data_IF_298602122468
#
_entry.id   IF_298602122468
#
_cell.length_a   1.000
_cell.length_b   1.000
_cell.length_c   1.000
_cell.angle_alpha   90.00
_cell.angle_beta   90.00
_cell.angle_gamma   90.00
#
_symmetry.space_group_name_H-M   'P 1'
#
loop_
_entity.id
_entity.type
_entity.pdbx_description
1 polymer ?
#
# COMPACT_ATOMS: atom_id res chain seq x y z
N UNK A 1 28.60 -30.56 26.07
CA UNK A 1 28.69 -28.82 25.65
C UNK A 1 27.37 -28.82 24.66
N UNK A 2 26.14 -27.09 25.27
CA UNK A 2 25.45 -27.04 24.37
C UNK A 2 25.94 -26.44 23.34
N UNK A 3 25.62 -26.85 22.17
CA UNK A 3 25.66 -26.34 20.82
C UNK A 3 25.42 -25.07 21.16
N UNK A 4 26.13 -24.08 20.47
CA UNK A 4 25.30 -22.54 19.96
C UNK A 4 24.58 -22.65 19.07
N UNK A 5 23.09 -22.72 19.79
CA UNK A 5 22.24 -22.68 18.55
C UNK A 5 22.59 -21.57 17.35
N UNK A 6 22.47 -21.67 15.67
CA UNK A 6 22.93 -20.54 15.19
C UNK A 6 21.10 -20.21 14.85
N UNK A 7 21.06 -18.67 14.51
CA UNK A 7 19.68 -17.54 14.58
C UNK A 7 19.98 -18.23 12.70
N UNK A 8 18.58 -18.54 12.76
CA UNK A 8 18.02 -18.71 11.62
C UNK A 8 18.12 -17.57 10.19
N UNK A 9 18.13 -17.56 9.10
CA UNK A 9 18.48 -16.69 8.58
C UNK A 9 17.68 -16.49 7.00
N UNK A 10 17.38 -15.19 6.76
CA UNK A 10 16.10 -14.82 5.71
C UNK A 10 17.02 -13.79 4.47
N UNK A 11 17.22 -14.68 3.52
CA UNK A 11 17.77 -13.41 2.32
C UNK A 11 16.17 -13.04 1.57
N UNK A 12 16.71 -11.67 1.43
CA UNK A 12 15.38 -10.77 1.01
C UNK A 12 15.87 -10.19 -0.30
N UNK A 13 15.41 -10.48 -1.49
CA UNK A 13 16.12 -10.01 -2.87
C UNK A 13 14.41 -8.91 -3.54
N UNK A 14 14.63 -7.51 -3.15
CA UNK A 14 13.55 -6.01 -3.33
C UNK A 14 13.52 -6.04 -4.80
N UNK A 15 12.47 -5.85 -5.63
CA UNK A 15 12.39 -4.67 -6.32
C UNK A 15 12.66 -3.30 -6.59
N UNK A 16 13.30 -3.13 -7.49
CA UNK A 16 13.48 -1.44 -7.40
C UNK A 16 12.68 -0.55 -7.25
N UNK A 17 12.78 0.19 -5.89
CA UNK A 17 11.89 1.07 -5.48
C UNK A 17 11.26 1.27 -4.49
N UNK A 18 10.99 2.49 -3.95
CA UNK A 18 10.45 2.44 -2.17
C UNK A 18 9.39 1.32 -2.00
N UNK A 19 8.19 1.17 -3.09
CA UNK A 19 7.00 0.69 -3.34
C UNK A 19 7.03 -1.17 -3.15
N UNK A 20 8.38 -1.21 -3.66
CA UNK A 20 8.86 -2.99 -3.29
C UNK A 20 9.63 -2.71 -2.10
N UNK A 21 10.49 -2.01 -1.63
CA UNK A 21 11.35 -2.00 -0.41
C UNK A 21 10.79 -2.13 1.02
N UNK A 22 9.69 -1.22 0.88
CA UNK A 22 9.27 -0.77 2.55
C UNK A 22 8.16 -1.64 2.87
N UNK A 23 7.44 -2.45 2.15
CA UNK A 23 6.92 -3.69 2.52
C UNK A 23 7.64 -4.64 2.91
N UNK A 24 8.71 -5.25 2.11
CA UNK A 24 9.63 -5.99 2.51
C UNK A 24 10.50 -5.85 4.20
N UNK A 25 10.53 -4.23 4.14
CA UNK A 25 11.30 -3.99 5.08
C UNK A 25 10.10 -4.15 6.69
N UNK A 26 8.77 -3.99 6.70
CA UNK A 26 7.85 -4.00 7.62
C UNK A 26 7.81 -5.64 7.62
N UNK A 27 7.84 -6.86 6.51
CA UNK A 27 7.52 -7.84 6.59
C UNK A 27 9.19 -8.32 7.60
N UNK A 28 9.93 -7.88 6.99
CA UNK A 28 11.57 -8.25 7.98
C UNK A 28 11.55 -8.01 9.30
N UNK A 29 11.12 -6.84 10.11
CA UNK A 29 11.11 -6.50 10.98
C UNK A 29 9.99 -7.21 12.21
N UNK A 30 9.00 -7.85 11.62
CA UNK A 30 8.39 -8.82 12.32
C UNK A 30 8.62 -10.10 12.87
N UNK A 31 9.61 -10.69 11.59
CA UNK A 31 10.24 -11.74 11.67
C UNK A 31 11.51 -12.24 12.57
N UNK A 32 12.08 -10.59 12.63
CA UNK A 32 13.16 -9.90 13.71
C UNK A 32 12.91 -9.91 14.94
N UNK A 33 11.23 -9.33 15.21
CA UNK A 33 10.86 -8.49 16.61
C UNK A 33 10.32 -10.35 17.21
N UNK A 34 9.64 -10.95 16.75
CA UNK A 34 8.90 -11.90 17.07
C UNK A 34 9.46 -13.46 17.17
N UNK A 35 10.11 -13.45 15.66
CA UNK A 35 11.09 -15.12 15.84
C UNK A 35 12.42 -15.24 15.79
N UNK A 36 12.90 -14.27 16.31
CA UNK A 36 14.34 -14.47 16.29
C UNK A 36 15.40 -14.56 14.86
N UNK A 37 14.72 -14.28 14.18
CA UNK A 37 15.29 -14.32 12.63
C UNK A 37 16.74 -13.39 12.59
N UNK A 38 17.26 -13.89 11.24
CA UNK A 38 18.14 -12.76 10.76
C UNK A 38 18.36 -12.73 9.51
N UNK A 39 18.48 -11.71 8.74
CA UNK A 39 18.02 -11.26 7.62
C UNK A 39 18.96 -10.42 6.99
N UNK A 40 18.86 -10.81 5.24
CA UNK A 40 20.31 -9.70 4.56
C UNK A 40 18.86 -9.78 3.16
N UNK A 41 19.21 -8.00 3.12
CA UNK A 41 18.35 -7.70 2.09
C UNK A 41 19.98 -7.86 0.89
N UNK A 42 19.35 -8.41 -0.35
CA UNK A 42 20.31 -7.89 -1.26
C UNK A 42 19.82 -7.40 -2.36
N UNK A 43 20.46 -5.80 -2.73
CA UNK A 43 19.47 -4.82 -3.41
C UNK A 43 19.69 -4.91 -4.73
N UNK A 44 19.58 -5.33 -5.64
CA UNK A 44 19.99 -4.72 -7.36
C UNK A 44 19.97 -3.40 -7.51
N UNK A 45 20.71 -2.83 -8.01
CA UNK A 45 20.97 -1.36 -8.31
C UNK A 45 21.07 -1.41 -9.85
N UNK A 46 20.88 -0.02 -10.21
CA UNK A 46 21.80 0.73 -11.84
C UNK A 46 22.20 1.94 -11.84
N UNK A 47 22.64 1.78 -10.47
CA UNK A 47 22.99 3.38 -9.93
C UNK A 47 23.36 3.71 -8.54
N UNK A 48 23.80 4.88 -7.99
CA UNK A 48 23.59 5.10 -6.82
C UNK A 48 22.77 5.15 -5.99
N UNK A 49 21.92 4.31 -4.86
CA UNK A 49 20.67 4.37 -4.20
C UNK A 49 20.07 5.72 -3.92
N UNK A 50 18.96 5.78 -4.23
CA UNK A 50 18.44 7.31 -4.05
C UNK A 50 18.16 7.41 -2.86
N UNK A 51 18.23 9.20 -2.79
CA UNK A 51 17.70 9.59 -1.16
C UNK A 51 16.97 8.82 -0.47
N UNK A 52 15.23 8.76 -0.78
CA UNK A 52 14.76 8.35 -0.53
C UNK A 52 14.99 6.57 -0.14
N UNK A 53 15.38 6.10 -1.12
CA UNK A 53 16.13 4.75 -0.48
C UNK A 53 17.42 4.72 0.49
N UNK A 54 17.87 5.71 0.91
CA UNK A 54 18.93 5.78 2.21
C UNK A 54 18.17 5.96 3.09
N UNK A 55 17.14 7.17 3.42
CA UNK A 55 16.37 7.20 4.47
C UNK A 55 15.56 6.11 4.74
N UNK A 56 15.42 5.31 4.20
CA UNK A 56 14.44 4.37 4.80
C UNK A 56 15.36 3.35 5.35
N UNK A 57 16.78 3.14 4.74
CA UNK A 57 17.13 1.88 5.09
C UNK A 57 17.70 2.53 6.04
N UNK A 58 18.66 3.68 6.51
CA UNK A 58 18.80 4.25 7.54
C UNK A 58 17.98 4.59 8.70
N UNK A 59 16.93 4.48 8.02
CA UNK A 59 15.80 4.20 9.69
C UNK A 59 15.35 3.04 10.08
N UNK A 60 16.55 1.93 9.70
CA UNK A 60 16.21 0.65 9.96
C UNK A 60 16.97 0.53 11.59
N UNK A 61 16.45 0.56 12.58
CA UNK A 61 17.10 0.48 13.58
C UNK A 61 18.31 -0.22 13.93
N UNK A 62 19.73 0.71 13.97
CA UNK A 62 21.12 0.50 14.16
C UNK A 62 21.31 -0.73 15.06
N UNK A 63 20.26 -0.82 16.07
CA UNK A 63 19.98 -1.98 17.61
C UNK A 63 19.51 -3.06 17.40
N UNK A 64 19.46 -3.06 15.98
CA UNK A 64 18.97 -4.57 15.56
C UNK A 64 20.04 -5.47 14.56
N UNK A 65 21.01 -6.05 15.39
CA UNK A 65 22.40 -6.61 14.71
C UNK A 65 21.78 -7.83 14.29
N UNK A 66 20.80 -8.06 13.33
CA UNK A 66 20.07 -8.64 12.64
C UNK A 66 19.34 -8.54 11.14
N UNK A 67 19.77 -7.56 10.63
CA UNK A 67 19.23 -6.87 9.51
C UNK A 67 20.62 -6.47 8.72
N UNK A 68 20.96 -6.83 7.86
CA UNK A 68 22.20 -6.69 6.91
C UNK A 68 21.77 -6.26 5.60
N UNK A 69 22.61 -5.39 4.60
CA UNK A 69 22.29 -4.93 3.82
C UNK A 69 23.77 -5.23 2.68
N UNK A 70 23.47 -5.87 1.61
CA UNK A 70 24.28 -5.21 0.30
C UNK A 70 23.82 -4.93 -0.35
N UNK A 71 24.15 -3.97 -1.05
CA UNK A 71 24.36 -3.58 -2.11
C UNK A 71 24.60 -4.20 -3.32
N UNK A 72 24.48 -5.00 -4.52
CA UNK A 72 24.83 -5.38 -5.54
C UNK A 72 25.75 -4.76 -6.70
N UNK A 73 26.75 -4.88 -7.06
CA UNK A 73 27.35 -4.37 -8.27
C UNK A 73 26.28 -3.87 -9.51
N UNK A 74 26.27 -2.32 -9.53
CA UNK A 74 25.15 -1.83 -10.72
C UNK A 74 25.53 -2.06 -12.18
N UNK A 75 24.35 -2.32 -12.36
CA UNK A 75 23.80 -2.50 -13.52
C UNK A 75 24.36 -1.59 -14.95
N UNK A 76 24.85 -1.62 -16.25
CA UNK A 76 24.41 -0.58 -16.91
C UNK A 76 23.51 -0.76 -17.86
N UNK A 77 22.68 0.27 -17.90
CA UNK A 77 21.07 0.54 -18.65
C UNK A 77 21.28 1.83 -19.42
N UNK A 78 21.99 2.63 -19.43
CA UNK A 78 22.46 3.85 -20.42
C UNK A 78 22.37 3.40 -21.63
N UNK A 79 21.87 2.01 -22.39
CA UNK A 79 21.88 2.14 -23.58
C UNK A 79 20.30 1.89 -23.79
N UNK A 80 19.16 2.37 -22.72
CA UNK A 80 17.99 2.07 -22.94
C UNK A 80 17.20 3.18 -23.03
N UNK A 81 16.18 3.52 -23.88
CA UNK A 81 15.70 4.59 -24.22
C UNK A 81 15.05 5.60 -22.59
N UNK A 82 15.18 6.77 -22.75
CA UNK A 82 14.52 7.28 -21.48
C UNK A 82 12.64 7.04 -21.17
N UNK A 83 12.27 6.62 -22.57
CA UNK A 83 10.83 5.93 -22.62
C UNK A 83 10.83 4.86 -22.05
N UNK A 84 11.24 3.82 -21.56
CA UNK A 84 11.15 2.37 -21.90
C UNK A 84 10.91 2.34 -20.23
N UNK A 85 9.66 1.60 -19.82
CA UNK A 85 8.85 1.45 -19.21
C UNK A 85 9.55 0.93 -17.88
N UNK A 86 9.02 1.57 -16.29
CA UNK A 86 9.53 1.05 -15.11
C UNK A 86 9.86 -0.29 -15.16
N UNK A 87 8.99 -1.29 -15.15
CA UNK A 87 9.11 -2.70 -14.99
C UNK A 87 9.70 -3.18 -16.29
N UNK A 88 9.99 -3.09 -17.42
CA UNK A 88 11.16 -3.66 -18.24
C UNK A 88 12.61 -3.29 -17.24
N UNK A 89 12.85 -1.92 -16.55
CA UNK A 89 13.68 -1.54 -16.27
C UNK A 89 14.08 -2.31 -14.66
N UNK A 90 13.05 -2.39 -14.31
CA UNK A 90 13.14 -2.88 -12.62
C UNK A 90 13.71 -4.53 -13.00
N UNK A 91 12.61 -5.71 -14.18
CA UNK A 91 13.11 -6.43 -14.74
C UNK A 91 14.77 -7.05 -15.11
N UNK A 92 15.34 -5.99 -15.92
CA UNK A 92 16.41 -5.88 -16.35
C UNK A 92 17.91 -5.96 -15.33
N UNK A 93 17.45 -4.70 -14.17
CA UNK A 93 18.23 -4.76 -13.27
C UNK A 93 18.28 -5.98 -12.70
N UNK A 94 17.18 -6.73 -12.29
CA UNK A 94 17.39 -8.35 -11.55
C UNK A 94 18.01 -9.21 -12.21
N UNK A 95 17.79 -9.47 -13.50
CA UNK A 95 18.27 -10.59 -14.60
C UNK A 95 19.88 -10.29 -14.69
N UNK A 96 20.26 -8.93 -14.93
CA UNK A 96 21.85 -9.02 -15.37
C UNK A 96 22.26 -8.90 -13.73
N UNK A 97 21.47 -8.77 -12.30
CA UNK A 97 22.49 -9.11 -11.00
C UNK A 97 22.72 -10.25 -10.85
N UNK A 98 22.01 -11.56 -11.47
CA UNK A 98 21.75 -12.47 -11.11
C UNK A 98 23.01 -13.04 -10.72
N UNK A 99 23.72 -12.62 -12.18
CA UNK A 99 25.67 -13.15 -11.65
C UNK A 99 26.25 -12.72 -10.08
N UNK A 100 25.99 -11.49 -9.71
CA UNK A 100 26.38 -10.53 -8.03
C UNK A 100 25.74 -11.63 -7.47
N UNK A 101 23.98 -11.73 -7.66
CA UNK A 101 23.32 -12.35 -6.76
C UNK A 101 23.82 -13.59 -6.37
N UNK A 102 24.33 -14.40 -7.27
CA UNK A 102 25.12 -16.57 -7.27
C UNK A 102 26.19 -16.07 -5.91
N UNK A 103 27.45 -15.05 -5.93
CA UNK A 103 28.21 -15.07 -5.77
C UNK A 103 27.90 -14.58 -4.30
N UNK A 104 26.86 -13.60 -4.23
CA UNK A 104 26.61 -13.21 -2.61
C UNK A 104 25.51 -14.34 -1.83
N UNK A 105 25.11 -15.49 -2.81
CA UNK A 105 24.37 -16.00 -1.67
C UNK A 105 25.28 -17.12 -1.53
N UNK A 106 26.64 -17.47 -2.41
CA UNK A 106 27.27 -18.87 -2.11
C UNK A 106 28.25 -18.23 -0.48
N UNK A 107 28.64 -17.23 -0.62
CA UNK A 107 29.20 -16.27 0.91
C UNK A 107 28.13 -16.90 2.18
N UNK A 108 27.17 -16.20 1.71
CA UNK A 108 26.18 -16.38 2.91
C UNK A 108 25.75 -17.75 3.25
N UNK A 109 25.36 -18.93 2.40
CA UNK A 109 25.10 -19.79 2.41
C UNK A 109 26.09 -20.32 3.28
N UNK A 110 27.39 -20.36 3.00
CA UNK A 110 28.73 -20.99 3.52
C UNK A 110 28.55 -20.57 4.90
N UNK A 111 28.04 -19.17 5.21
CA UNK A 111 28.59 -18.40 6.60
C UNK A 111 27.11 -18.68 7.56
N UNK A 112 25.97 -18.85 6.89
CA UNK A 112 24.93 -18.74 8.02
C UNK A 112 23.76 -19.97 7.53
N UNK A 113 22.84 -20.63 8.68
CA UNK A 113 22.32 -21.22 8.95
C UNK A 113 20.83 -20.71 7.51
N UNK A 114 20.84 -20.50 6.44
CA UNK A 114 19.89 -20.26 5.30
C UNK A 114 18.46 -20.49 5.35
N UNK A 115 17.43 -20.04 6.31
CA UNK A 115 16.18 -20.78 6.05
C UNK A 115 15.20 -20.80 4.51
N UNK A 116 15.16 -19.26 4.41
CA UNK A 116 14.30 -19.09 2.56
C UNK A 116 15.08 -17.71 2.09
N UNK A 117 14.83 -18.02 0.90
CA UNK A 117 14.70 -16.57 -0.31
C UNK A 117 13.50 -16.28 -0.05
N UNK A 118 12.88 -15.01 0.14
CA UNK A 118 12.17 -14.19 -0.23
C UNK A 118 12.28 -12.97 -1.14
N UNK A 119 11.69 -13.05 -2.48
CA UNK A 119 11.80 -12.36 -3.43
C UNK A 119 10.31 -11.60 -3.60
N UNK A 120 10.74 -9.99 -4.31
CA UNK A 120 9.72 -9.80 -4.38
C UNK A 120 8.92 -9.93 -5.97
N UNK A 121 7.60 -9.52 -6.81
CA UNK A 121 7.29 -10.14 -7.85
C UNK A 121 7.67 -10.12 -9.32
N UNK A 122 8.66 -9.57 -9.40
CA UNK A 122 9.21 -9.28 -10.10
C UNK A 122 10.90 -10.19 -10.16
N UNK A 123 11.18 -11.04 -9.04
CA UNK A 123 12.30 -11.70 -8.48
C UNK A 123 12.32 -13.29 -8.77
N UNK A 124 11.49 -13.92 -9.40
CA UNK A 124 11.35 -15.59 -9.72
C UNK A 124 12.40 -15.91 -10.06
N UNK A 125 13.32 -14.85 -10.99
CA UNK A 125 14.46 -16.13 -11.68
C UNK A 125 15.88 -16.37 -10.41
N UNK A 126 15.82 -15.20 -9.41
CA UNK A 126 16.48 -15.93 -8.43
C UNK A 126 16.69 -17.10 -7.74
N UNK A 127 15.39 -17.75 -8.17
CA UNK A 127 14.43 -18.99 -7.85
C UNK A 127 16.11 -20.14 -8.57
N UNK A 128 16.10 -20.22 -9.21
CA UNK A 128 17.26 -20.87 -9.99
C UNK A 128 18.81 -20.48 -9.52
N UNK A 129 18.78 -19.46 -8.74
CA UNK A 129 20.28 -19.02 -8.11
C UNK A 129 20.41 -19.93 -6.56
N UNK A 130 19.21 -20.07 -5.94
CA UNK A 130 19.26 -21.05 -4.72
C UNK A 130 18.88 -22.14 -5.01
N UNK A 131 18.60 -22.71 -5.53
CA UNK A 131 17.93 -24.37 -5.83
C UNK A 131 19.26 -24.81 -5.95
N UNK A 132 20.50 -24.79 -5.98
CA UNK A 132 21.76 -25.78 -6.04
C UNK A 132 22.01 -25.82 -4.73
N UNK A 133 21.36 -25.53 -3.45
CA UNK A 133 21.24 -25.13 -2.30
C UNK A 133 20.62 -25.76 -1.40
N UNK A 134 19.61 -25.96 -2.37
CA UNK A 134 18.61 -26.26 -1.69
C UNK A 134 17.22 -25.30 -0.59
N UNK A 135 17.51 -24.55 -0.63
CA UNK A 135 17.05 -23.34 0.04
C UNK A 135 15.68 -23.11 -0.65
N UNK A 136 14.37 -23.05 0.35
CA UNK A 136 13.35 -22.66 0.02
C UNK A 136 12.68 -21.32 -0.19
N UNK A 137 12.10 -21.05 -1.61
CA UNK A 137 12.03 -19.98 -2.49
C UNK A 137 10.37 -19.36 -2.13
N UNK A 138 10.31 -18.61 -1.71
CA UNK A 138 8.68 -17.45 -1.67
C UNK A 138 8.82 -16.01 -2.27
N UNK A 139 7.44 -15.92 -2.77
CA UNK A 139 7.04 -14.72 -3.12
C UNK A 139 6.34 -14.13 -2.34
N UNK A 140 6.88 -12.69 -2.10
CA UNK A 140 5.76 -11.65 -1.16
C UNK A 140 5.55 -10.73 -2.37
N UNK A 141 4.12 -11.01 -2.08
CA UNK A 141 3.41 -10.17 -3.15
C UNK A 141 2.71 -9.17 -2.53
N UNK A 142 3.11 -7.95 -1.83
CA UNK A 142 2.47 -6.27 -1.36
C UNK A 142 1.13 -5.89 -2.23
N UNK A 143 0.17 -6.99 -2.42
CA UNK A 143 -1.19 -6.81 -3.32
C UNK A 143 -2.24 -8.01 -2.47
N UNK A 144 -3.19 -7.34 -3.45
CA UNK A 144 -4.55 -8.19 -3.04
C UNK A 144 -4.51 -9.89 -3.50
N UNK A 145 -5.51 -10.37 -2.49
CA UNK A 145 -5.39 -11.55 -3.24
C UNK A 145 -6.11 -12.37 -5.21
N UNK A 146 -7.26 -11.11 -5.24
CA UNK A 146 -7.58 -11.20 -5.98
C UNK A 146 -7.02 -10.70 -7.53
N UNK A 147 -5.32 -10.01 -6.97
CA UNK A 147 -4.53 -10.03 -8.26
C UNK A 147 -3.95 -11.31 -7.88
N UNK A 148 -3.47 -12.01 -7.46
CA UNK A 148 -2.88 -13.27 -7.55
C UNK A 148 -3.25 -14.48 -7.99
N UNK A 149 -4.85 -14.42 -8.07
CA UNK A 149 -5.95 -15.19 -8.81
C UNK A 149 -5.65 -14.89 -10.42
N UNK A 150 -5.95 -13.27 -10.65
CA UNK A 150 -5.33 -13.43 -11.94
C UNK A 150 -4.23 -13.78 -12.51
N UNK A 151 -2.79 -13.60 -11.93
CA UNK A 151 -1.28 -14.23 -12.03
C UNK A 151 -1.45 -15.75 -12.71
N UNK A 152 -2.29 -16.23 -11.22
CA UNK A 152 -1.88 -17.39 -11.17
C UNK A 152 -2.74 -18.55 -12.34
N UNK A 153 -4.08 -17.42 -13.17
CA UNK A 153 -4.95 -17.76 -14.13
C UNK A 153 -4.80 -16.97 -15.27
N UNK A 154 -3.46 -15.77 -15.79
CA UNK A 154 -2.74 -15.57 -16.32
C UNK A 154 -2.48 -15.92 -17.83
N UNK A 155 -1.66 -17.38 -17.61
CA UNK A 155 -0.99 -18.09 -18.01
C UNK A 155 -2.24 -18.74 -19.61
N UNK A 156 -3.28 -19.41 -18.36
CA UNK A 156 -4.32 -20.32 -18.85
C UNK A 156 -5.00 -19.00 -20.28
N UNK A 157 -5.18 -17.66 -19.51
CA UNK A 157 -5.73 -17.15 -20.10
C UNK A 157 -5.31 -16.31 -21.57
N UNK A 158 -3.95 -16.29 -21.66
CA UNK A 158 -3.11 -15.70 -22.54
C UNK A 158 -3.22 -17.07 -23.56
N UNK A 159 -3.03 -18.26 -23.64
CA UNK A 159 -3.39 -19.12 -24.61
C UNK A 159 -4.61 -19.71 -24.73
N UNK A 160 -5.74 -19.25 -24.09
CA UNK A 160 -7.19 -19.08 -25.05
C UNK A 160 -7.62 -17.81 -25.61
N UNK A 161 -6.64 -16.64 -25.83
CA UNK A 161 -7.64 -15.86 -26.36
C UNK A 161 -6.09 -15.12 -27.11
N UNK A 162 -6.49 -14.86 -28.58
CA UNK A 162 -5.69 -14.18 -29.43
C UNK A 162 -6.21 -12.88 -29.96
N UNK A 163 -7.05 -12.29 -29.36
CA UNK A 163 -7.69 -10.73 -29.39
C UNK A 163 -7.16 -10.04 -27.73
N UNK A 164 -7.09 -8.78 -28.51
CA UNK A 164 -7.06 -8.32 -26.53
C UNK A 164 -8.26 -8.36 -26.01
N UNK A 165 -7.99 -8.06 -24.57
CA UNK A 165 -8.64 -8.81 -23.73
C UNK A 165 -10.10 -7.55 -23.50
N UNK A 166 -9.90 -5.97 -24.15
CA UNK A 166 -10.93 -5.31 -23.90
C UNK A 166 -11.94 -5.55 -25.63
N UNK A 167 -11.42 -6.50 -26.34
CA UNK A 167 -12.41 -6.73 -26.81
C UNK A 167 -13.45 -8.12 -27.12
N UNK A 168 -13.18 -8.75 -25.84
CA UNK A 168 -14.18 -9.90 -25.44
C UNK A 168 -15.41 -9.38 -25.47
N UNK A 169 -16.66 -9.91 -26.03
CA UNK A 169 -18.03 -10.10 -25.91
C UNK A 169 -18.57 -10.46 -24.74
N UNK A 170 -17.92 -11.40 -24.08
CA UNK A 170 -18.30 -12.19 -22.61
C UNK A 170 -17.38 -11.47 -21.59
N UNK A 171 -18.22 -10.94 -20.87
CA UNK A 171 -17.44 -10.36 -19.44
C UNK A 171 -16.55 -11.32 -18.98
N UNK A 172 -15.14 -11.47 -19.08
CA UNK A 172 -13.93 -12.41 -18.39
C UNK A 172 -14.72 -12.83 -16.71
N UNK A 173 -15.01 -13.64 -16.75
CA UNK A 173 -14.89 -14.24 -15.03
C UNK A 173 -13.66 -13.90 -14.31
N UNK A 174 -12.53 -13.14 -14.35
CA UNK A 174 -11.76 -12.81 -13.78
C UNK A 174 -11.13 -11.29 -14.35
N UNK A 175 -10.83 -10.57 -13.11
CA UNK A 175 -10.87 -8.73 -13.35
C UNK A 175 -9.38 -8.58 -13.78
N UNK A 176 -9.66 -7.40 -15.19
CA UNK A 176 -8.74 -5.94 -15.36
C UNK A 176 -7.85 -5.86 -16.31
N UNK A 177 -7.96 -5.12 -17.28
CA UNK A 177 -7.01 -4.72 -18.87
C UNK A 177 -5.75 -4.26 -18.04
N UNK A 178 -4.68 -4.72 -19.04
CA UNK A 178 -3.58 -4.45 -18.86
C UNK A 178 -3.34 -3.63 -20.47
N UNK A 179 -2.01 -3.43 -20.12
CA UNK A 179 -1.32 -2.76 -21.44
C UNK A 179 -0.58 -3.25 -22.19
N UNK A 180 -0.53 -3.70 -23.69
CA UNK A 180 0.76 -4.43 -24.45
C UNK A 180 2.01 -4.78 -23.80
N UNK A 181 2.69 -3.37 -23.46
CA UNK A 181 3.98 -4.37 -23.23
C UNK A 181 4.30 -4.23 -21.45
N UNK A 182 3.44 -4.09 -20.75
CA UNK A 182 3.27 -4.67 -18.86
C UNK A 182 2.95 -5.56 -19.24
N UNK A 183 1.93 -6.00 -20.14
CA UNK A 183 1.53 -7.77 -20.69
C UNK A 183 3.11 -8.70 -20.31
N UNK A 184 3.62 -8.30 -21.46
CA UNK A 184 5.14 -9.54 -21.54
C UNK A 184 5.67 -9.46 -19.96
N UNK A 185 5.87 -8.90 -19.62
CA UNK A 185 6.27 -9.09 -18.01
C UNK A 185 5.81 -9.59 -16.86
N UNK A 186 4.20 -8.93 -17.40
CA UNK A 186 3.52 -9.93 -16.21
C UNK A 186 2.85 -10.94 -16.10
N UNK A 187 2.87 -11.79 -17.61
CA UNK A 187 2.55 -13.19 -18.03
C UNK A 187 4.05 -13.64 -17.79
N UNK A 188 5.18 -13.17 -18.35
CA UNK A 188 6.72 -13.98 -17.70
C UNK A 188 6.60 -14.56 -16.22
N UNK A 189 6.32 -13.20 -15.31
CA UNK A 189 6.57 -13.36 -13.86
C UNK A 189 5.18 -14.37 -13.56
N UNK A 190 4.46 -14.35 -13.99
CA UNK A 190 3.11 -15.22 -13.78
C UNK A 190 3.10 -16.64 -13.96
N UNK A 191 4.39 -16.75 -14.84
CA UNK A 191 4.74 -18.21 -14.95
C UNK A 191 5.16 -19.02 -13.99
N UNK A 192 6.38 -17.80 -13.15
CA UNK A 192 7.02 -18.07 -11.90
C UNK A 192 6.51 -18.37 -11.12
N UNK A 193 5.13 -17.66 -10.88
CA UNK A 193 4.87 -17.95 -9.49
C UNK A 193 4.56 -19.40 -9.06
N UNK A 194 4.24 -20.65 -9.95
CA UNK A 194 4.08 -22.03 -9.37
C UNK A 194 5.51 -22.49 -9.28
N UNK A 195 6.44 -21.76 -9.34
CA UNK A 195 7.65 -22.45 -8.93
C UNK A 195 7.88 -21.84 -7.69
N UNK A 196 7.21 -21.27 -6.46
CA UNK A 196 7.52 -21.11 -5.66
C UNK A 196 7.08 -21.71 -4.13
N UNK A 197 7.99 -22.39 -2.86
CA UNK A 197 7.36 -23.15 -2.19
C UNK A 197 6.33 -22.09 -1.33
N UNK A 198 5.90 -21.31 -1.35
CA UNK A 198 4.83 -20.27 -0.84
C UNK A 198 4.98 -19.20 -1.44
N UNK A 199 3.72 -18.26 -0.97
CA UNK A 199 3.28 -17.17 -1.11
C UNK A 199 3.02 -16.53 -0.47
N UNK A 200 3.42 -15.23 0.24
CA UNK A 200 3.59 -14.65 1.27
C UNK A 200 2.50 -13.54 1.11
N UNK A 201 1.76 -13.39 1.34
CA UNK A 201 0.40 -12.51 0.22
C UNK A 201 0.20 -11.39 1.58
N UNK A 202 0.22 -9.88 1.21
CA UNK A 202 -0.06 -8.76 2.39
C UNK A 202 -1.63 -8.51 2.36
N UNK A 203 -2.31 -8.90 3.56
CA UNK A 203 -3.51 -9.23 3.59
C UNK A 203 -4.04 -10.45 4.74
N UNK A 204 -5.16 -10.26 5.41
CA UNK A 204 -6.28 -11.17 5.83
C UNK A 204 -6.99 -11.84 5.27
N UNK A 205 -7.48 -13.14 5.85
CA UNK A 205 -8.46 -13.99 5.14
C UNK A 205 -10.25 -13.40 4.88
N UNK A 206 -10.35 -12.32 5.81
CA UNK A 206 -11.44 -11.82 6.09
C UNK A 206 -11.62 -10.83 5.21
N UNK A 207 -10.13 -10.44 4.75
CA UNK A 207 -10.67 -8.87 3.43
C UNK A 207 -11.01 -9.25 2.62
N UNK A 208 -10.91 -10.83 1.96
CA UNK A 208 -10.75 -11.15 0.49
C UNK A 208 -11.27 -13.15 0.21
N UNK A 209 -12.23 -13.39 1.61
CA UNK A 209 -12.62 -14.36 1.66
C UNK A 209 -12.80 -14.96 0.28
N UNK A 210 -13.67 -14.86 -0.43
CA UNK A 210 -13.82 -15.40 -1.83
C UNK A 210 -12.59 -15.47 -2.45
N UNK A 211 -11.97 -14.62 -2.54
CA UNK A 211 -10.72 -14.98 -3.57
C UNK A 211 -9.43 -15.51 -2.98
N UNK A 212 -9.40 -15.78 -1.60
CA UNK A 212 -8.18 -16.39 -0.95
C UNK A 212 -9.24 -17.96 -1.03
N UNK A 213 -10.20 -18.14 -0.59
CA UNK A 213 -10.89 -19.62 -0.50
C UNK A 213 -10.69 -20.24 -2.47
N UNK A 214 -11.37 -19.61 -3.26
CA UNK A 214 -11.25 -19.74 -4.16
C UNK A 214 -9.75 -20.26 -4.67
N UNK A 215 -8.40 -19.58 -4.36
CA UNK A 215 -7.08 -20.01 -4.60
C UNK A 215 -6.54 -21.18 -3.34
N UNK A 216 -7.65 -21.43 -2.51
CA UNK A 216 -7.01 -22.84 -1.66
C UNK A 216 -8.18 -23.84 -2.06
N UNK A 217 -9.32 -23.64 -2.21
CA UNK A 217 -10.19 -24.78 -3.05
C UNK A 217 -10.17 -25.29 -4.52
N UNK A 218 -9.37 -24.39 -5.39
CA UNK A 218 -9.37 -24.62 -6.59
C UNK A 218 -8.93 -26.03 -7.12
N UNK A 219 -8.45 -26.90 -5.84
CA UNK A 219 -7.96 -28.44 -6.36
C UNK A 219 -6.84 -28.57 -7.29
N UNK A 220 -5.94 -27.42 -7.62
CA UNK A 220 -4.59 -27.32 -8.59
C UNK A 220 -3.72 -27.68 -7.85
N UNK A 221 -2.99 -28.71 -7.34
CA UNK A 221 -1.58 -29.10 -6.85
C UNK A 221 -0.86 -28.30 -7.79
N UNK A 222 -0.64 -27.59 -8.09
CA UNK A 222 0.28 -26.31 -8.83
C UNK A 222 0.22 -25.01 -7.95
N UNK A 223 -0.91 -24.71 -7.10
CA UNK A 223 -0.92 -23.36 -6.84
C UNK A 223 0.14 -23.37 -5.67
N UNK A 224 0.78 -22.69 -5.47
CA UNK A 224 1.48 -22.71 -4.03
C UNK A 224 0.90 -22.54 -2.49
N UNK A 225 1.14 -22.90 -1.50
CA UNK A 225 0.36 -22.37 -0.39
C UNK A 225 0.89 -21.03 -0.18
N UNK A 226 -0.66 -20.82 -0.02
CA UNK A 226 -0.76 -19.06 0.41
C UNK A 226 -1.09 -18.43 1.86
N UNK A 227 0.28 -17.67 2.26
CA UNK A 227 0.24 -17.48 3.58
C UNK A 227 -0.06 -15.88 3.70
N UNK A 228 -1.60 -15.51 3.95
CA UNK A 228 -2.21 -14.36 4.08
C UNK A 228 -1.02 -13.25 5.36
N UNK A 229 -0.64 -12.89 5.52
CA UNK A 229 0.60 -12.06 6.12
C UNK A 229 0.13 -10.27 6.37
N UNK A 230 -0.33 -10.17 7.56
CA UNK A 230 -0.66 -8.42 7.46
C UNK A 230 0.84 -8.01 8.44
N UNK A 231 1.29 -7.31 7.40
CA UNK A 231 2.25 -5.78 7.44
C UNK A 231 1.39 -4.78 7.62
N UNK A 232 1.78 -4.33 9.02
CA UNK A 232 1.34 -2.66 8.98
C UNK A 232 2.48 -2.17 8.76
N UNK A 233 2.59 -1.24 7.83
CA UNK A 233 3.59 0.02 7.69
C UNK A 233 3.82 0.65 9.21
N UNK A 234 4.40 0.33 9.59
CA UNK A 234 4.59 0.69 10.39
C UNK A 234 4.50 2.51 11.14
N UNK A 235 2.90 2.51 11.76
CA UNK A 235 2.46 3.92 12.44
C UNK A 235 4.02 4.82 13.02
N UNK A 236 4.96 4.46 13.10
CA UNK A 236 6.36 4.99 14.12
C UNK A 236 6.55 6.36 13.36
N UNK A 237 6.18 7.20 12.25
CA UNK A 237 6.52 8.24 11.74
C UNK A 237 5.02 8.94 12.30
N UNK A 238 3.92 8.24 12.83
CA UNK A 238 2.80 9.03 13.76
C UNK A 238 3.27 9.15 15.03
N UNK A 239 3.92 8.00 15.56
CA UNK A 239 4.43 7.42 16.74
C UNK A 239 5.36 9.29 17.51
N UNK A 240 5.89 9.53 16.44
CA UNK A 240 7.08 10.55 16.56
C UNK A 240 6.88 12.11 16.58
N UNK A 241 5.39 11.83 16.21
CA UNK A 241 4.56 13.36 15.85
C UNK A 241 3.75 13.80 16.78
N UNK A 242 3.65 15.30 17.02
CA UNK A 242 2.65 15.69 18.55
C UNK A 242 1.38 15.28 18.22
N UNK A 243 0.97 15.15 19.24
CA UNK A 243 -0.68 15.18 19.78
C UNK A 243 -1.66 15.95 18.19
N UNK A 244 -2.09 15.29 17.74
CA UNK A 244 -3.31 16.35 16.86
C UNK A 244 -2.61 17.65 15.78
N UNK A 245 -1.65 17.10 15.93
CA UNK A 245 -0.32 17.97 14.21
C UNK A 245 -0.51 17.31 13.21
N UNK A 246 -0.93 16.15 12.94
CA UNK A 246 -1.24 15.71 11.69
C UNK A 246 -2.05 15.69 11.08
N UNK A 247 -1.89 16.53 9.53
CA UNK A 247 -3.14 16.02 8.68
C UNK A 247 -2.91 15.03 8.09
N UNK A 248 -4.12 14.08 7.93
CA UNK A 248 -3.86 12.80 7.15
C UNK A 248 -4.63 13.17 5.80
N UNK A 249 -4.06 13.45 4.31
CA UNK A 249 -4.55 13.13 3.28
C UNK A 249 -5.02 11.94 2.26
N UNK A 250 -6.16 12.02 2.20
CA UNK A 250 -6.75 10.43 1.64
C UNK A 250 -7.83 10.39 0.49
N UNK A 251 -7.81 10.27 -0.85
CA UNK A 251 -9.08 10.29 -1.77
C UNK A 251 -9.32 9.01 -2.09
N UNK A 252 -9.53 7.83 -0.85
CA UNK A 252 -9.91 6.85 -0.90
C UNK A 252 -9.35 5.53 -2.01
N UNK A 253 -10.27 4.50 -2.43
CA UNK A 253 -9.64 3.42 -3.77
C UNK A 253 -9.91 3.80 -5.14
N UNK A 254 -10.95 4.66 -5.27
CA UNK A 254 -11.44 5.22 -6.64
C UNK A 254 -11.21 6.44 -6.99
N UNK A 255 -10.45 7.31 -6.20
CA UNK A 255 -10.25 8.95 -5.85
C UNK A 255 -8.91 9.09 -6.86
N UNK A 256 -9.17 9.48 -8.25
CA UNK A 256 -7.86 10.44 -8.83
C UNK A 256 -7.59 11.62 -9.02
N UNK A 257 -6.97 12.34 -8.72
CA UNK A 257 -6.39 14.17 -9.19
C UNK A 257 -5.60 13.95 -10.07
N UNK A 258 -6.38 14.52 -11.37
CA UNK A 258 -5.26 14.99 -12.55
C UNK A 258 -3.94 15.96 -11.54
N UNK A 259 -2.61 15.17 -12.46
CA UNK A 259 -1.35 16.02 -12.41
C UNK A 259 -1.52 17.62 -11.88
N UNK A 260 -2.17 18.25 -13.05
CA UNK A 260 -2.52 19.65 -12.13
C UNK A 260 -2.65 19.63 -10.79
N UNK A 261 -3.91 19.33 -10.57
CA UNK A 261 -4.52 19.38 -9.45
C UNK A 261 -3.26 18.46 -8.01
N UNK A 262 -2.21 17.68 -8.62
CA UNK A 262 -1.83 16.92 -7.21
C UNK A 262 -0.44 18.18 -7.00
N UNK A 263 0.72 18.28 -8.44
CA UNK A 263 0.56 19.77 -8.02
C UNK A 263 0.48 20.97 -6.87
N UNK A 264 -0.54 21.05 -7.42
CA UNK A 264 -1.24 22.35 -6.47
C UNK A 264 -1.54 21.59 -5.28
N UNK A 265 -1.73 20.31 -5.07
CA UNK A 265 -1.96 20.01 -3.82
C UNK A 265 -0.84 19.88 -2.81
N UNK A 266 0.06 19.26 -3.43
CA UNK A 266 1.39 19.39 -3.16
C UNK A 266 2.46 20.51 -2.39
N UNK A 267 2.18 21.77 -3.01
CA UNK A 267 2.71 23.10 -2.77
C UNK A 267 1.95 23.54 -1.89
N UNK A 268 0.71 23.44 -1.96
CA UNK A 268 -0.31 23.87 -0.71
C UNK A 268 -0.14 23.28 0.66
N UNK A 269 0.68 21.77 0.45
CA UNK A 269 0.65 21.19 1.79
C UNK A 269 1.50 21.66 2.47
N UNK A 270 3.02 21.59 1.19
CA UNK A 270 4.65 22.32 2.08
C UNK A 270 4.42 23.69 2.35
N UNK A 271 3.69 24.57 1.79
CA UNK A 271 3.25 26.25 2.07
C UNK A 271 2.56 26.16 3.19
N UNK A 272 1.43 25.08 3.41
CA UNK A 272 1.04 24.98 4.90
C UNK A 272 1.78 24.93 6.03
N UNK A 273 3.02 24.73 6.14
CA UNK A 273 4.00 24.53 6.93
C UNK A 273 3.41 23.22 7.92
N UNK A 274 2.20 22.38 8.07
CA UNK A 274 1.40 21.91 8.99
C UNK A 274 2.23 20.41 8.23
N UNK A 275 2.07 19.38 9.56
CA UNK A 275 2.80 17.88 8.89
C UNK A 275 1.41 17.15 8.88
N UNK A 276 1.59 16.65 7.52
CA UNK A 276 0.85 15.75 6.64
C UNK A 276 1.19 14.17 6.90
N UNK A 277 0.46 13.65 6.37
CA UNK A 277 0.09 12.20 6.39
C UNK A 277 -0.07 12.08 4.74
N UNK A 278 0.69 11.69 3.85
CA UNK A 278 -0.20 11.93 2.28
C UNK A 278 -0.33 10.53 1.54
N UNK A 279 -1.81 9.70 1.34
CA UNK A 279 -1.54 8.53 0.25
C UNK A 279 -1.85 9.39 -0.97
N UNK A 280 -0.36 9.12 -1.43
CA UNK A 280 -0.59 9.80 -3.24
C UNK A 280 -0.93 8.40 -3.87
N UNK A 281 -2.02 8.79 -5.10
CA UNK A 281 -1.89 8.14 -5.92
C UNK A 281 -1.35 8.69 -7.59
N UNK A 282 -1.41 7.60 -8.29
CA UNK A 282 -0.46 8.57 -9.43
C UNK A 282 -1.83 8.33 -10.48
N UNK A 283 -1.99 9.51 -10.99
CA UNK A 283 -2.73 9.59 -12.15
C UNK A 283 -2.72 8.16 -12.83
N UNK A 284 -1.75 7.48 -13.28
CA UNK A 284 -1.46 5.90 -14.25
C UNK A 284 -1.58 4.88 -13.25
N UNK A 285 -1.72 5.01 -11.91
CA UNK A 285 -2.35 3.75 -10.85
C UNK A 285 -3.41 3.15 -11.25
N UNK A 286 -3.20 2.03 -12.19
CA UNK A 286 -4.28 0.81 -12.14
C UNK A 286 -4.18 0.21 -10.62
N UNK A 287 -4.71 -0.83 -10.53
CA UNK A 287 -4.55 -1.80 -9.34
C UNK A 287 -3.25 -2.30 -8.90
N UNK A 288 -2.62 -2.21 -10.02
CA UNK A 288 -1.08 -2.99 -9.77
C UNK A 288 0.10 -2.08 -9.63
N UNK A 289 -0.34 -1.22 -8.67
CA UNK A 289 0.78 -0.28 -8.20
C UNK A 289 2.42 0.68 -9.19
N UNK A 290 2.44 -0.14 -10.19
CA UNK A 290 3.73 -0.03 -10.47
C UNK A 290 4.28 0.82 -11.76
N UNK A 291 2.91 2.80 -11.30
CA UNK A 291 2.97 3.47 -12.69
C UNK A 291 3.63 4.80 -11.60
N UNK A 292 4.33 4.53 -11.04
CA UNK A 292 5.05 5.89 -10.28
C UNK A 292 6.43 5.98 -10.45
N UNK A 293 6.87 6.68 -11.68
CA UNK A 293 8.33 6.88 -11.95
C UNK A 293 8.67 8.11 -11.30
N UNK A 294 9.80 8.23 -10.77
CA UNK A 294 10.53 8.89 -9.61
C UNK A 294 10.05 10.81 -9.79
N UNK A 295 10.48 10.49 -11.41
CA UNK A 295 10.08 12.29 -12.15
C UNK A 295 8.30 12.51 -11.85
N UNK A 296 7.25 11.83 -11.39
CA UNK A 296 6.44 12.40 -10.86
C UNK A 296 5.39 12.16 -9.90
N UNK A 297 6.92 12.20 -8.62
CA UNK A 297 6.71 12.87 -7.77
C UNK A 297 6.69 14.08 -7.37
N UNK A 298 5.73 15.00 -7.14
CA UNK A 298 6.16 16.80 -6.36
C UNK A 298 7.09 16.64 -5.21
N UNK A 299 8.10 16.70 -5.64
CA UNK A 299 9.54 16.81 -4.74
C UNK A 299 8.44 17.41 -3.37
N UNK A 300 8.88 17.14 -2.26
CA UNK A 300 8.37 17.62 -0.67
C UNK A 300 9.40 17.57 0.12
N UNK A 301 9.97 19.00 0.41
CA UNK A 301 10.66 19.11 1.76
C UNK A 301 9.91 20.07 2.42
N UNK A 302 10.93 18.98 4.19
CA UNK A 302 9.55 19.81 4.91
C UNK A 302 8.13 18.49 5.55
N UNK A 303 9.21 18.25 7.01
CA UNK A 303 7.90 17.51 8.06
C UNK A 303 6.89 16.75 7.73
N UNK A 304 6.46 16.47 6.02
CA UNK A 304 5.26 15.42 5.86
C UNK A 304 6.08 13.86 5.39
N UNK A 305 5.04 13.04 5.56
CA UNK A 305 5.46 11.39 5.29
C UNK A 305 4.24 11.00 3.80
N UNK A 306 5.09 10.59 2.98
CA UNK A 306 3.94 10.26 1.59
C UNK A 306 4.24 8.78 1.47
N UNK A 307 3.12 8.24 1.28
CA UNK A 307 3.15 6.82 1.43
C UNK A 307 2.42 6.82 -0.19
N UNK A 308 2.96 5.86 -0.73
CA UNK A 308 2.10 5.16 -2.29
C UNK A 308 0.90 4.39 -1.60
N UNK A 309 -0.04 4.39 -2.65
CA UNK A 309 -1.17 3.40 -3.00
C UNK A 309 -2.10 3.92 -1.63
N UNK A 310 -1.78 3.07 -0.82
CA UNK A 310 -2.45 2.88 0.53
C UNK A 310 -2.09 3.45 1.98
N UNK A 311 -2.56 3.22 2.77
CA UNK A 311 -2.62 3.58 4.08
C UNK A 311 -3.52 2.54 4.89
N UNK A 312 -3.11 2.37 6.27
CA UNK A 312 -4.26 1.49 7.22
C UNK A 312 -5.03 2.58 7.46
N UNK A 313 -5.74 3.06 6.35
CA UNK A 313 -6.72 4.53 7.43
C UNK A 313 -7.86 4.64 8.54
N UNK A 314 -8.12 3.04 9.42
CA UNK A 314 -8.85 3.12 10.49
C UNK A 314 -7.93 3.48 11.67
N UNK A 315 -6.38 3.36 11.06
CA UNK A 315 -5.66 3.50 12.61
C UNK A 315 -4.92 4.31 12.31
N UNK A 316 -4.57 5.11 11.21
CA UNK A 316 -4.21 6.63 10.90
C UNK A 316 -5.17 7.53 11.77
N UNK A 317 -6.32 7.31 11.89
CA UNK A 317 -7.69 8.60 11.84
C UNK A 317 -7.75 7.96 13.41
N UNK A 318 -7.60 7.15 13.80
CA UNK A 318 -7.29 6.69 15.47
C UNK A 318 -5.80 7.14 16.20
N UNK A 319 -5.08 7.23 15.51
CA UNK A 319 -3.75 7.79 15.95
C UNK A 319 -3.91 8.64 17.07
N UNK A 320 -3.57 9.64 17.70
CA UNK A 320 -3.43 10.37 18.65
C UNK A 320 -2.78 11.42 18.10
N UNK A 321 -1.65 11.37 16.86
CA UNK A 321 -1.18 12.66 16.38
C UNK A 321 -2.00 13.20 15.36
N UNK A 322 -2.75 12.25 15.18
CA UNK A 322 -4.09 12.67 13.57
C UNK A 322 -4.70 13.93 14.18
N UNK A 323 -4.56 15.27 13.37
CA UNK A 323 -5.14 16.63 13.94
C UNK A 323 -6.23 17.11 12.66
N UNK A 324 -6.46 15.94 11.87
CA UNK A 324 -7.09 16.47 10.80
C UNK A 324 -7.34 15.49 9.34
N UNK A 325 -7.97 15.26 8.87
CA UNK A 325 -8.09 14.69 7.54
C UNK A 325 -9.01 15.41 6.22
N UNK A 326 -7.90 15.62 5.51
CA UNK A 326 -8.56 16.02 4.12
C UNK A 326 -9.14 15.05 3.12
N UNK A 327 -10.16 14.78 2.59
CA UNK A 327 -10.86 13.90 2.31
C UNK A 327 -11.79 13.96 1.22
N UNK A 328 -12.33 12.87 0.04
CA UNK A 328 -12.95 13.09 -1.36
C UNK A 328 -14.35 12.75 -0.49
N UNK A 329 -14.35 12.58 1.08
CA UNK A 329 -16.22 12.58 1.49
C UNK A 329 -16.90 11.17 0.95
N UNK A 330 -16.14 10.31 0.40
CA UNK A 330 -17.20 9.12 0.66
C UNK A 330 -17.35 8.80 2.15
N UNK A 331 -18.70 7.94 2.02
CA UNK A 331 -19.35 8.06 3.18
C UNK A 331 -19.00 7.01 4.47
N UNK A 332 -18.05 6.17 3.94
CA UNK A 332 -17.46 5.45 4.73
C UNK A 332 -15.88 5.78 5.39
N UNK A 333 -15.35 6.84 4.76
CA UNK A 333 -14.38 7.60 5.24
C UNK A 333 -14.71 8.84 6.06
N UNK A 334 -15.85 9.40 5.97
CA UNK A 334 -16.77 9.98 6.94
C UNK A 334 -17.20 9.52 7.89
N UNK A 335 -17.59 8.45 7.99
CA UNK A 335 -17.90 7.37 9.65
C UNK A 335 -17.07 7.20 10.32
N UNK A 336 -16.04 6.84 9.61
CA UNK A 336 -14.67 6.47 10.11
C UNK A 336 -13.89 8.05 10.84
N UNK A 337 -13.85 8.71 10.39
CA UNK A 337 -13.47 10.06 10.96
C UNK A 337 -14.11 10.72 11.80
N UNK A 338 -15.58 10.46 12.21
CA UNK A 338 -16.55 10.99 12.88
C UNK A 338 -16.19 10.17 14.25
N UNK A 339 -16.08 8.46 14.47
CA UNK A 339 -16.03 7.57 14.98
C UNK A 339 -14.66 8.06 16.13
N UNK A 340 -13.69 8.18 15.19
CA UNK A 340 -12.70 8.76 15.65
C UNK A 340 -12.29 10.41 16.13
N UNK A 341 -12.85 11.01 15.63
CA UNK A 341 -13.37 12.54 16.13
C UNK A 341 -12.55 13.63 15.45
N UNK A 342 -12.04 13.44 13.99
CA UNK A 342 -10.71 13.80 13.75
C UNK A 342 -12.29 14.97 12.42
N UNK A 343 -11.58 16.29 12.33
CA UNK A 343 -11.86 17.17 11.58
C UNK A 343 -11.75 17.13 10.45
N UNK A 344 -12.50 17.34 9.21
CA UNK A 344 -12.02 17.49 8.08
C UNK A 344 -12.00 18.25 6.69
N UNK A 345 -11.19 18.48 6.01
CA UNK A 345 -11.16 19.03 4.71
C UNK A 345 -11.78 18.42 3.51
N UNK A 346 -12.56 18.97 3.26
CA UNK A 346 -13.80 18.35 1.46
C UNK A 346 -13.27 18.55 0.36
N UNK A 347 -12.77 17.60 -0.03
CA UNK A 347 -12.50 17.58 -1.80
C UNK A 347 -13.28 16.57 -2.65
N UNK A 348 -14.09 16.68 -2.78
CA UNK A 348 -15.35 15.40 -3.06
C UNK A 348 -15.25 15.37 -4.50
N UNK A 349 -15.07 13.90 -5.00
CA UNK A 349 -14.64 13.89 -6.66
C UNK A 349 -15.38 13.20 -7.52
N UNK A 350 -16.59 11.96 -7.13
CA UNK A 350 -17.61 11.35 -7.96
C UNK A 350 -18.66 10.98 -6.75
N UNK A 351 -19.87 10.32 -7.49
CA UNK A 351 -20.90 9.39 -6.89
C UNK A 351 -21.57 10.73 -5.93
N UNK A 352 -22.25 10.31 -4.51
CA UNK A 352 -22.59 11.45 -3.93
C UNK A 352 -21.20 12.09 -3.14
N UNK A 353 -20.63 12.06 -3.29
CA UNK A 353 -19.66 12.75 -2.06
C UNK A 353 -20.38 14.09 -2.20
N UNK A 354 -20.32 14.88 -3.12
CA UNK A 354 -20.59 16.73 -2.99
C UNK A 354 -21.78 16.79 -2.22
N UNK A 355 -22.94 16.00 -2.81
CA UNK A 355 -23.78 16.09 -1.12
C UNK A 355 -23.59 15.79 -0.15
N UNK A 356 -22.69 14.71 0.68
CA UNK A 356 -22.10 14.52 1.24
C UNK A 356 -21.57 15.85 2.09
N UNK A 357 -20.44 16.39 1.34
CA UNK A 357 -19.51 17.57 1.58
C UNK A 357 -20.57 19.06 1.87
N UNK A 358 -21.62 18.83 1.27
CA UNK A 358 -22.26 20.17 1.97
C UNK A 358 -22.99 19.64 2.94
N UNK A 359 -23.34 18.48 3.49
CA UNK A 359 -24.39 18.44 4.84
C UNK A 359 -23.21 18.33 5.99
N UNK A 360 -21.74 18.10 5.82
CA UNK A 360 -20.78 17.60 6.56
C UNK A 360 -20.33 19.75 6.52
N UNK A 361 -20.60 20.42 5.47
CA UNK A 361 -20.07 21.85 6.02
C UNK A 361 -21.07 22.41 6.59
N UNK A 362 -22.47 22.07 5.97
CA UNK A 362 -23.80 23.51 6.54
C UNK A 362 -24.39 22.91 7.61
N UNK A 363 -24.47 21.48 7.74
CA UNK A 363 -25.68 20.75 8.93
C UNK A 363 -24.43 20.60 9.68
N UNK A 364 -23.15 19.75 9.64
CA UNK A 364 -22.95 19.37 10.87
C UNK A 364 -21.86 20.14 11.07
N UNK A 365 -21.40 20.86 10.71
CA UNK A 365 -20.38 22.22 10.71
C UNK A 365 -18.66 21.26 11.28
N UNK A 366 -18.93 20.29 10.67
CA UNK A 366 -17.29 19.46 10.99
C UNK A 366 -15.95 19.67 10.12
N UNK A 367 -16.69 20.62 8.90
CA UNK A 367 -15.79 20.03 7.79
C UNK A 367 -15.45 21.51 7.14
N UNK A 368 -14.11 22.26 6.87
CA UNK A 368 -14.40 22.96 6.07
C UNK A 368 -14.06 22.81 4.66
N UNK A 369 -14.15 23.75 3.27
CA UNK A 369 -14.39 23.12 1.57
C UNK A 369 -13.28 24.53 1.34
N UNK A 370 -12.46 24.32 0.78
CA UNK A 370 -11.56 24.70 -0.05
C UNK A 370 -12.36 25.13 -0.93
N UNK A 371 -11.67 26.67 -1.38
CA UNK A 371 -12.77 27.19 -3.40
C UNK A 371 -11.78 26.70 -4.12
N UNK A 372 -12.62 26.73 -5.09
CA UNK A 372 -11.98 25.88 -6.81
C UNK A 372 -12.32 27.02 -7.60
N UNK A 373 -11.34 27.29 -8.20
CA UNK A 373 -11.07 28.22 -9.62
C UNK A 373 -12.38 27.88 -10.28
N UNK A 374 -12.72 28.30 -11.38
CA UNK A 374 -14.40 27.87 -12.67
C UNK A 374 -13.57 26.44 -13.10
N UNK A 375 -12.12 25.92 -13.84
CA UNK A 375 -11.93 24.83 -13.98
C UNK A 375 -11.84 23.63 -12.60
N UNK A 376 -12.44 23.87 -11.79
CA UNK A 376 -12.57 22.77 -10.48
C UNK A 376 -10.92 22.44 -10.09
N UNK A 377 -9.46 22.85 -10.20
CA UNK A 377 -8.40 23.10 -9.54
C UNK A 377 -8.75 24.17 -8.14
N UNK A 378 -8.30 23.52 -7.21
CA UNK A 378 -7.92 24.21 -6.05
C UNK A 378 -6.70 24.78 -6.04
N UNK A 379 -6.31 25.70 -6.00
CA UNK A 379 -4.77 26.11 -5.90
C UNK A 379 -4.23 26.14 -4.37
N UNK A 380 -3.05 25.91 -4.59
CA UNK A 380 -1.86 26.01 -3.61
C UNK A 380 -2.41 26.66 -2.61
N UNK A 381 -2.33 27.66 -2.71
CA UNK A 381 -2.51 29.23 -1.60
C UNK A 381 -4.08 28.72 -0.78
N UNK A 382 -4.60 28.43 -1.77
CA UNK A 382 -6.20 28.09 -0.66
C UNK A 382 -5.88 26.89 -0.38
N UNK A 383 -5.43 25.89 -0.84
CA UNK A 383 -5.08 24.22 0.04
C UNK A 383 -4.52 24.57 1.72
N UNK A 384 -3.01 26.28 1.39
CA UNK A 384 -2.20 26.02 2.22
C UNK A 384 -3.07 26.78 3.49
N UNK A 385 -3.94 27.87 2.90
CA UNK A 385 -5.41 28.59 3.92
C UNK A 385 -6.03 27.94 4.41
N UNK A 386 -6.84 26.70 4.24
CA UNK A 386 -7.26 25.76 4.16
C UNK A 386 -7.03 24.84 5.45
N UNK A 387 -6.32 24.66 5.00
CA UNK A 387 -5.28 23.47 6.03
C UNK A 387 -4.66 24.07 7.53
N UNK A 388 -4.00 25.23 6.99
CA UNK A 388 -4.11 26.26 8.61
C UNK A 388 -5.31 26.84 9.00
N UNK A 389 -5.99 26.69 8.79
CA UNK A 389 -7.60 27.30 9.29
C UNK A 389 -7.91 26.32 10.31
N UNK A 390 -7.78 24.91 9.58
CA UNK A 390 -8.30 23.88 10.13
C UNK A 390 -7.14 23.31 11.39
N UNK A 391 -6.33 23.33 11.32
CA UNK A 391 -5.44 22.69 11.97
C UNK A 391 -5.05 23.64 13.23
N UNK A 392 -4.76 25.04 12.89
CA UNK A 392 -4.96 26.46 14.11
C UNK A 392 -5.92 27.47 14.52
N UNK A 393 -6.84 27.44 13.54
CA UNK A 393 -7.40 28.66 13.15
C UNK A 393 -9.07 28.42 14.16
N UNK A 394 -9.60 29.24 14.15
CA UNK A 394 -10.79 29.16 15.24
C UNK A 394 -11.92 28.36 14.50
N UNK A 395 -11.82 28.46 13.09
CA UNK A 395 -12.85 27.29 12.52
C UNK A 395 -12.48 26.06 12.28
N UNK A 396 -11.49 25.40 12.56
CA UNK A 396 -10.95 24.95 13.00
C UNK A 396 -11.42 24.03 14.37
N UNK A 397 -10.88 25.02 15.98
CA UNK A 397 -11.33 25.02 16.45
C UNK A 397 -13.01 24.55 16.95
N UNK A 398 -13.61 24.98 16.19
CA UNK A 398 -15.39 24.62 16.26
C UNK A 398 -15.91 23.49 15.60
N UNK A 399 -15.05 23.42 14.31
CA UNK A 399 -14.93 21.97 13.94
C UNK A 399 -14.55 20.82 14.91
N UNK A 400 -12.96 21.21 15.71
CA UNK A 400 -12.85 19.89 16.37
C UNK A 400 -13.84 19.81 18.01
N UNK A 401 -14.54 20.97 18.49
CA UNK A 401 -15.52 20.62 19.39
C UNK A 401 -16.50 19.82 19.02
N UNK A 402 -17.39 20.54 17.06
CA UNK A 402 -18.02 20.27 16.94
C UNK A 402 -18.11 18.42 16.56
N UNK A 403 -16.96 17.82 15.95
CA UNK A 403 -17.16 16.37 15.81
C UNK A 403 -16.40 15.39 16.80
N UNK A 404 -15.96 16.37 18.15
CA UNK A 404 -15.68 15.43 19.57
C UNK A 404 -17.35 15.13 20.31
N UNK A 405 -18.20 16.33 19.79
CA UNK A 405 -19.58 15.51 20.31
C UNK A 405 -20.36 14.52 19.07
N UNK A 406 -19.80 14.96 18.14
CA UNK A 406 -20.45 13.57 16.94
C UNK A 406 -19.78 12.38 17.76
N UNK A 407 -18.84 12.01 17.74
CA UNK A 407 -18.06 10.64 18.31
C UNK A 407 -18.07 10.32 19.55
N UNK A 408 -18.66 11.42 20.38
CA UNK A 408 -19.12 10.95 22.10
C UNK A 408 -20.59 10.12 21.45
N UNK A 409 -21.10 11.00 20.82
CA UNK A 409 -22.34 10.42 20.47
C UNK A 409 -22.56 8.75 19.63
N UNK A 410 -21.55 8.63 18.79
CA UNK A 410 -21.32 7.69 18.01
C UNK A 410 -21.28 6.46 19.17
N UNK A 411 -20.15 6.87 19.82
CA UNK A 411 -19.49 5.95 21.01
C UNK A 411 -20.47 5.42 22.00
N UNK A 412 -22.14 6.12 22.29
CA UNK A 412 -23.07 6.14 23.52
C UNK A 412 -23.61 5.19 22.36
N UNK A 413 -23.95 5.32 20.98
CA UNK A 413 -24.97 4.27 20.23
C UNK A 413 -24.08 2.75 19.82
N UNK A 414 -22.58 2.67 19.85
CA UNK A 414 -22.11 1.58 20.00
C UNK A 414 -21.73 0.78 20.96
N UNK A 415 -22.09 1.49 22.28
CA UNK A 415 -21.47 1.13 23.32
C UNK A 415 -22.77 0.92 24.17
N UNK A 416 -24.11 1.53 24.39
CA UNK A 416 -25.03 1.71 25.13
C UNK A 416 -26.52 0.95 24.27
N UNK A 417 -26.88 -0.01 24.13
CA UNK A 417 -27.53 -1.25 23.47
C UNK A 417 -28.91 -0.59 23.05
N UNK A 418 -28.80 0.59 22.94
CA UNK A 418 -30.91 1.06 22.51
C UNK A 418 -31.19 2.23 21.40
N UNK A 419 -30.86 2.24 20.03
CA UNK A 419 -31.23 2.83 18.96
C UNK A 419 -30.59 2.00 17.96
N UNK A 420 -29.00 1.76 17.13
CA UNK A 420 -29.08 0.51 16.20
C UNK A 420 -29.12 -0.83 16.17
N UNK A 421 -29.06 -1.31 17.51
CA UNK A 421 -29.12 -2.65 17.75
C UNK A 421 -31.11 -3.16 17.86
N UNK A 422 -31.54 -2.01 18.63
CA UNK A 422 -32.95 -1.52 18.07
C UNK A 422 -33.75 -2.26 17.27
N UNK A 423 -33.53 -0.79 16.21
CA UNK A 423 -33.13 -1.17 14.29
C UNK A 423 -33.43 -2.10 14.13
N UNK A 424 -31.39 -2.32 13.99
CA UNK A 424 -31.53 -4.00 13.92
C UNK A 424 -32.16 -5.28 13.85
N UNK A 425 -32.69 -4.81 15.42
CA UNK A 425 -33.13 -5.85 15.86
C UNK A 425 -34.76 -5.89 15.42
N UNK A 426 -35.53 -4.72 15.21
CA UNK A 426 -36.88 -4.55 14.44
C UNK A 426 -37.20 -5.34 12.79
N UNK A 427 -35.86 -4.39 12.43
CA UNK A 427 -35.34 -5.34 10.67
C UNK A 427 -35.51 -6.98 10.56
N UNK A 428 -34.68 -7.30 11.80
CA UNK A 428 -34.21 -9.07 12.09
C UNK A 428 -35.48 -9.36 12.53
N UNK A 429 -36.66 -8.73 13.28
CA UNK A 429 -37.71 -9.51 13.36
C UNK A 429 -38.84 -9.58 12.27
N UNK A 430 -38.90 -8.46 11.58
CA UNK A 430 -39.33 -7.98 10.28
C UNK A 430 -39.35 -9.40 9.33
N UNK A 431 -37.83 -9.44 9.09
CA UNK A 431 -37.22 -10.51 8.27
C UNK A 431 -37.85 -11.83 8.76
N UNK A 432 -37.72 -12.37 10.21
CA UNK A 432 -38.17 -13.32 10.15
C UNK A 432 -39.92 -13.79 10.43
N UNK A 433 -40.29 -12.62 10.78
CA UNK A 433 -41.62 -12.62 10.19
C UNK A 433 -42.63 -13.14 9.18
N UNK A 434 -41.22 -13.11 7.82
CA UNK A 434 -41.46 -13.25 6.82
C UNK A 434 -41.21 -14.46 6.27
N UNK A 435 -40.86 -15.29 6.81
CA UNK A 435 -40.32 -16.45 6.70
C UNK A 435 -41.00 -17.49 7.00
N UNK A 436 -41.89 -17.38 7.35
CA UNK A 436 -43.22 -18.03 8.37
C UNK A 436 -44.77 -17.68 7.89
N UNK A 437 -44.77 -17.47 6.04
CA UNK A 437 -45.53 -17.43 5.37
C UNK A 437 -45.35 -17.73 4.35
#
# INVERSE_FOLDING_TARGET
>A
MKGTKQTPHILILPALGIGHLIPLIEFAKQFVRHHDFSITFTIPTDGSPTNAQKEVLDSLPKSIDTIFLIFLSPVNLDDLSKDTNVETRIYLTISLSLSSLRNAFEVLIATAPIAALVVDLFGNDAFDVVKQFNVPSYIFLPSPAMLLSLYLYLPKLDEKHSCEYRDLHEPLKLPGCIDRVRYIWTLYHSKGFRLADGVLLNGFTNMEVGAIESLKEGGDSSVPPIYPLMFLASLNWLNSQPIGLVLFVSFGSGGALSWEQLNELALGLELSKQRFLWVVKSSNTTYLGAHATEEENPLMGGGGLVVRSWAPRIQVLSHASTGGFLTHCGWNSTLESVVHGVPLIARPLFAEQKMNAVMMVEDLKVTLKPKAEKNGIVRRVEIAKVVKCLMEGDEGKRAWKRIRMLKDSATKVLSEERSSRKSISEVARKWKSQVWL
#
